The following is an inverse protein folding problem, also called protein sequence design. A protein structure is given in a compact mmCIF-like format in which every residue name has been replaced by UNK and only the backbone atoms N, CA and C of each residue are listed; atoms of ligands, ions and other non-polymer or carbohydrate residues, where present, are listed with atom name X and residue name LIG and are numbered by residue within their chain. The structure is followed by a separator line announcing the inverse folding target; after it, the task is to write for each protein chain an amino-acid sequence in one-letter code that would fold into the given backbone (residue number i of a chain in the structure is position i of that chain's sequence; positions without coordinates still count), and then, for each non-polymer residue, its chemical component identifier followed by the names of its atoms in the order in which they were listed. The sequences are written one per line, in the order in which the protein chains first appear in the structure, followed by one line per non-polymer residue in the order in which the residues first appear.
data_IF_655338161151
#
_entry.id   IF_655338161151
#
_cell.length_a   1.000
_cell.length_b   1.000
_cell.length_c   1.000
_cell.angle_alpha   90.00
_cell.angle_beta   90.00
_cell.angle_gamma   90.00
#
_symmetry.space_group_name_H-M   'P 1'
#
loop_
_entity.id
_entity.type
_entity.pdbx_description
1 polymer ?
#
# COMPACT_ATOMS: atom_id res chain seq x y z
N UNK A 1 23.46 -24.16 -10.50
CA UNK A 1 23.79 -23.03 -9.64
C UNK A 1 23.35 -23.29 -8.47
N UNK A 2 24.34 -23.54 -7.50
CA UNK A 2 24.01 -23.51 -6.20
C UNK A 2 23.51 -22.15 -5.75
N UNK A 3 22.42 -22.18 -4.52
CA UNK A 3 21.88 -21.04 -4.32
C UNK A 3 22.37 -20.79 -2.98
N UNK A 4 22.71 -19.87 -2.85
CA UNK A 4 23.13 -18.70 -1.88
C UNK A 4 22.28 -18.71 -0.78
N UNK A 5 21.89 -18.82 0.57
CA UNK A 5 21.18 -18.15 1.28
C UNK A 5 21.61 -17.43 2.20
N UNK A 6 20.73 -16.18 1.78
CA UNK A 6 20.88 -15.10 2.74
C UNK A 6 20.26 -14.73 4.43
N UNK A 7 19.13 -15.44 4.29
CA UNK A 7 18.31 -14.72 5.31
C UNK A 7 17.00 -15.50 6.04
N UNK A 8 16.56 -16.19 6.57
CA UNK A 8 15.08 -16.29 6.41
C UNK A 8 14.75 -14.75 7.12
N UNK A 9 12.65 -14.87 6.33
CA UNK A 9 12.59 -13.08 6.64
C UNK A 9 11.30 -13.64 7.67
N UNK A 10 11.26 -12.24 8.45
CA UNK A 10 9.95 -13.13 9.66
C UNK A 10 8.88 -13.22 9.15
N UNK A 11 7.85 -14.12 10.02
CA UNK A 11 6.73 -14.01 9.55
C UNK A 11 5.81 -12.82 9.08
N UNK A 12 4.71 -12.53 8.60
CA UNK A 12 3.96 -11.67 8.09
C UNK A 12 3.48 -11.24 9.72
N UNK A 13 3.10 -11.82 10.40
CA UNK A 13 2.15 -11.35 11.69
C UNK A 13 3.53 -9.95 12.73
N UNK A 14 5.24 -10.89 12.63
CA UNK A 14 5.85 -10.18 13.43
C UNK A 14 6.19 -8.92 13.07
N UNK A 15 6.18 -8.88 11.41
CA UNK A 15 6.27 -7.55 10.94
C UNK A 15 5.23 -6.53 11.34
N UNK A 16 3.86 -7.45 11.67
CA UNK A 16 2.64 -6.32 11.72
C UNK A 16 2.46 -6.15 13.39
N UNK A 17 3.22 -6.84 14.15
CA UNK A 17 3.09 -6.31 15.26
C UNK A 17 4.54 -5.16 15.66
N UNK A 18 5.32 -5.67 14.79
CA UNK A 18 6.64 -4.30 15.08
C UNK A 18 5.88 -3.00 14.30
N UNK A 19 4.83 -3.15 13.75
CA UNK A 19 4.68 -1.75 12.80
C UNK A 19 2.97 -2.15 12.78
N UNK A 20 2.08 -1.92 13.91
CA UNK A 20 1.23 -2.28 13.82
C UNK A 20 -0.02 -0.80 13.33
N UNK A 21 -1.60 -1.40 12.86
CA UNK A 21 -2.30 -0.18 12.51
C UNK A 21 -3.24 -0.02 14.21
N UNK A 22 -3.30 1.24 14.13
CA UNK A 22 -3.88 1.63 15.09
C UNK A 22 -4.86 0.69 15.69
N UNK A 23 -5.73 0.72 16.78
CA UNK A 23 -6.90 0.27 16.98
C UNK A 23 -7.94 0.97 16.62
N UNK A 24 -7.96 2.49 16.23
CA UNK A 24 -8.79 3.20 15.92
C UNK A 24 -8.69 2.91 14.26
N UNK A 25 -7.89 3.15 13.79
CA UNK A 25 -7.87 2.74 12.53
C UNK A 25 -8.18 1.41 11.87
N UNK A 26 -8.27 0.66 12.82
CA UNK A 26 -8.29 -1.19 12.34
C UNK A 26 -10.21 -1.25 12.48
N UNK A 27 -10.43 -0.26 13.38
CA UNK A 27 -12.08 0.11 13.48
C UNK A 27 -12.75 0.46 12.13
N UNK A 28 -11.53 1.75 11.79
CA UNK A 28 -12.12 2.35 10.40
C UNK A 28 -11.87 1.46 9.12
N UNK A 29 -10.73 0.88 9.05
CA UNK A 29 -10.83 -0.03 7.67
C UNK A 29 -11.86 -0.96 7.94
N UNK A 30 -12.61 -2.15 8.94
CA UNK A 30 -13.59 -2.49 8.22
C UNK A 30 -14.68 -2.17 8.00
N UNK A 31 -15.03 -0.82 8.64
CA UNK A 31 -16.04 0.34 8.33
C UNK A 31 -15.92 0.63 6.38
N UNK A 32 -14.71 1.17 5.78
CA UNK A 32 -14.43 1.50 5.09
C UNK A 32 -14.36 0.32 3.91
N UNK A 33 -13.95 -0.87 4.19
CA UNK A 33 -14.17 -2.33 3.49
C UNK A 33 -15.52 -2.65 3.03
N UNK A 34 -16.05 -2.48 4.02
CA UNK A 34 -18.05 -2.69 3.83
C UNK A 34 -18.54 -1.61 3.27
N UNK A 35 -18.06 -0.70 2.79
CA UNK A 35 -18.97 0.47 2.06
C UNK A 35 -18.06 0.60 0.90
N UNK A 36 -16.40 -0.01 0.67
CA UNK A 36 -16.21 -0.57 -0.53
C UNK A 36 -16.98 -1.54 -1.34
N UNK A 37 -17.08 -2.65 -0.43
CA UNK A 37 -17.86 -3.47 -0.89
C UNK A 37 -19.62 -3.36 -1.47
N UNK A 38 -20.38 -2.40 -0.71
CA UNK A 38 -21.07 -1.96 -1.12
C UNK A 38 -21.07 -1.27 -3.02
N UNK A 39 -20.57 -0.98 -2.99
CA UNK A 39 -19.98 0.04 -4.32
C UNK A 39 -19.79 -1.12 -5.30
N UNK A 40 -19.16 -2.50 -5.21
CA UNK A 40 -18.95 -3.08 -6.16
C UNK A 40 -20.15 -4.11 -5.93
N UNK A 41 -21.00 -4.56 -4.94
CA UNK A 41 -22.14 -5.26 -5.29
C UNK A 41 -23.27 -4.54 -5.96
N UNK A 42 -23.05 -3.53 -5.76
CA UNK A 42 -24.31 -2.28 -6.58
C UNK A 42 -25.21 -1.51 -5.35
N UNK A 43 -25.11 -1.75 -4.09
CA UNK A 43 -26.18 -1.45 -3.01
C UNK A 43 -25.33 0.33 -2.93
N UNK A 44 -24.53 0.18 -3.10
CA UNK A 44 -23.99 1.81 -3.21
C UNK A 44 -23.87 2.58 -4.62
N UNK A 45 -24.53 3.18 -5.27
CA UNK A 45 -24.58 3.81 -6.53
C UNK A 45 -23.15 5.14 -6.69
N UNK A 46 -22.05 5.36 -5.68
CA UNK A 46 -21.43 6.05 -5.98
C UNK A 46 -20.24 5.65 -7.01
N UNK A 47 -19.02 6.02 -7.18
CA UNK A 47 -17.81 5.31 -7.62
C UNK A 47 -16.51 4.83 -6.68
N UNK A 48 -16.17 3.50 -6.87
CA UNK A 48 -14.58 3.79 -6.26
C UNK A 48 -13.99 4.32 -7.71
N UNK A 49 -12.66 4.72 -7.01
CA UNK A 49 -11.79 5.77 -7.61
C UNK A 49 -10.11 5.51 -7.03
N UNK A 50 -9.74 4.67 -8.12
CA UNK A 50 -8.18 4.27 -7.48
C UNK A 50 -7.35 5.03 -8.26
N UNK A 51 -6.53 6.12 -7.49
CA UNK A 51 -5.68 7.09 -8.06
C UNK A 51 -4.50 7.67 -7.03
N UNK A 52 -3.73 7.76 -8.20
CA UNK A 52 -2.47 8.35 -7.05
C UNK A 52 -1.19 8.45 -8.18
N UNK A 53 0.12 8.54 -7.69
CA UNK A 53 1.19 7.96 -8.67
C UNK A 53 1.58 6.65 -9.13
N UNK A 54 2.03 6.98 -10.32
CA UNK A 54 2.55 5.82 -10.78
C UNK A 54 3.52 4.51 -9.48
N UNK A 55 4.20 5.19 -9.22
CA UNK A 55 4.82 3.96 -8.05
C UNK A 55 5.07 4.92 -6.32
N UNK A 56 5.24 4.58 -5.36
CA UNK A 56 5.42 5.24 -4.29
C UNK A 56 7.00 5.00 -3.99
N UNK A 57 7.97 5.76 -4.36
CA UNK A 57 9.17 5.41 -3.72
C UNK A 57 10.40 6.71 -3.63
N UNK A 58 9.25 7.57 -3.04
CA UNK A 58 9.95 8.98 -2.16
C UNK A 58 8.40 9.16 -1.40
N UNK A 59 8.81 9.02 0.21
CA UNK A 59 8.08 9.21 0.63
C UNK A 59 7.23 10.50 1.03
N UNK A 60 8.28 11.27 0.99
CA UNK A 60 8.12 12.89 0.90
C UNK A 60 6.69 13.47 0.04
N UNK A 61 7.31 12.66 -1.12
CA UNK A 61 6.17 13.70 -2.78
C UNK A 61 5.32 12.67 -2.78
N UNK A 62 5.06 11.74 -2.03
CA UNK A 62 4.05 10.65 -1.87
C UNK A 62 3.07 11.26 -0.84
N UNK A 63 3.24 11.54 0.43
CA UNK A 63 2.62 12.02 1.84
C UNK A 63 2.16 13.35 1.23
N UNK A 64 2.73 14.35 0.64
CA UNK A 64 2.75 15.45 -0.11
C UNK A 64 1.15 15.36 -0.55
N UNK A 65 1.13 14.15 -2.07
CA UNK A 65 0.39 14.40 -3.20
C UNK A 65 -1.13 13.69 -2.27
N UNK A 66 -0.76 12.51 -1.34
CA UNK A 66 -2.00 12.24 -0.25
C UNK A 66 -3.05 13.06 0.40
N UNK A 67 -1.70 13.88 1.28
CA UNK A 67 -2.55 14.72 2.11
C UNK A 67 -3.31 16.04 0.81
N UNK A 68 -3.06 16.38 -0.39
CA UNK A 68 -4.12 17.11 -0.99
C UNK A 68 -4.85 16.65 -1.44
N UNK A 69 -5.00 14.98 -1.81
CA UNK A 69 -6.07 14.20 -2.79
C UNK A 69 -6.51 13.59 -1.15
N UNK A 70 -6.27 13.89 0.22
CA UNK A 70 -7.56 13.90 1.01
C UNK A 70 -8.33 15.03 1.40
N UNK A 71 -7.96 16.36 1.06
CA UNK A 71 -8.93 17.19 1.19
C UNK A 71 -9.82 17.10 -0.41
N UNK A 72 -9.58 16.56 -1.22
CA UNK A 72 -10.68 16.45 -2.91
C UNK A 72 -11.28 15.22 -2.10
N UNK A 73 -10.81 14.33 -1.63
CA UNK A 73 -11.77 13.22 -1.38
C UNK A 73 -12.83 13.55 -0.26
N UNK A 74 -12.66 14.42 0.22
CA UNK A 74 -13.82 15.32 1.13
C UNK A 74 -14.52 16.05 0.44
N UNK A 75 -14.72 16.62 -0.73
CA UNK A 75 -15.08 17.39 -1.76
C UNK A 75 -16.18 16.38 -2.65
N UNK A 76 -15.86 15.36 -2.61
CA UNK A 76 -16.52 14.15 -3.56
C UNK A 76 -17.29 13.33 -3.01
N UNK A 77 -16.88 13.10 -1.66
CA UNK A 77 -17.23 11.96 -1.21
C UNK A 77 -18.81 11.78 -1.08
N UNK A 78 -19.74 12.37 -2.02
CA UNK A 78 -21.09 12.09 -1.90
C UNK A 78 -21.34 11.21 -3.08
N UNK A 79 -20.02 11.62 -4.15
CA UNK A 79 -20.01 10.73 -5.76
C UNK A 79 -19.08 9.69 -5.70
N UNK A 80 -17.79 9.78 -4.75
CA UNK A 80 -16.85 8.95 -5.09
C UNK A 80 -16.29 7.98 -3.69
N UNK A 81 -15.97 7.19 -3.45
CA UNK A 81 -14.98 6.54 -2.86
C UNK A 81 -13.34 6.40 -3.22
N UNK A 82 -12.58 7.30 -2.81
CA UNK A 82 -11.06 7.26 -3.42
C UNK A 82 -10.23 6.43 -2.17
N UNK A 83 -9.54 5.47 -2.82
CA UNK A 83 -8.29 5.25 -2.82
C UNK A 83 -7.25 4.86 -3.45
N UNK A 84 -6.64 5.68 -2.46
CA UNK A 84 -4.96 6.33 -3.17
C UNK A 84 -4.42 4.92 -3.44
N UNK A 85 -3.73 4.98 -4.53
CA UNK A 85 -2.84 4.62 -5.34
C UNK A 85 -1.72 4.43 -4.65
N UNK A 86 -0.82 3.75 -3.91
CA UNK A 86 0.40 3.34 -3.31
C UNK A 86 1.46 2.41 -3.66
N UNK A 87 1.18 2.27 -4.98
CA UNK A 87 1.94 1.05 -6.03
C UNK A 87 3.59 1.11 -5.66
N UNK A 88 3.83 0.02 -4.73
CA UNK A 88 5.30 -0.27 -4.05
C UNK A 88 6.04 -1.52 -4.99
N UNK A 89 5.29 -1.57 -5.89
CA UNK A 89 6.11 -2.53 -7.09
C UNK A 89 6.12 -2.03 -8.45
N UNK A 90 6.97 -2.63 -9.46
CA UNK A 90 6.82 -2.26 -10.69
C UNK A 90 7.08 -3.33 -11.49
N UNK A 91 6.07 -3.80 -12.08
CA UNK A 91 6.83 -4.61 -13.62
C UNK A 91 7.68 -4.58 -14.24
N UNK A 92 8.73 -5.34 -14.75
CA UNK A 92 10.04 -5.19 -16.01
C UNK A 92 9.96 -6.31 -16.88
N UNK A 93 9.72 -5.44 -17.84
CA UNK A 93 9.33 -6.97 -19.28
C UNK A 93 10.85 -7.53 -19.43
N UNK A 94 12.16 -6.85 -19.21
CA UNK A 94 13.45 -7.50 -19.44
C UNK A 94 13.78 -7.81 -17.82
N UNK A 95 13.48 -7.49 -16.91
CA UNK A 95 14.08 -7.94 -15.28
C UNK A 95 15.11 -6.99 -15.14
N UNK A 96 15.13 -6.05 -15.86
CA UNK A 96 16.25 -5.27 -15.58
C UNK A 96 15.85 -3.32 -15.30
N UNK A 97 16.55 -3.12 -13.93
CA UNK A 97 16.39 -1.91 -14.47
C UNK A 97 14.74 -1.50 -12.60
N UNK A 98 15.39 -0.44 -11.94
CA UNK A 98 14.16 -0.24 -10.62
C UNK A 98 12.90 -1.25 -10.43
N UNK A 99 12.57 -2.09 -9.70
CA UNK A 99 11.40 -2.99 -9.52
C UNK A 99 10.73 -2.52 -8.29
N UNK A 100 11.22 -1.38 -8.20
CA UNK A 100 9.98 -0.54 -6.32
C UNK A 100 10.60 -0.95 -5.70
N UNK A 101 9.85 0.08 -4.79
CA UNK A 101 10.51 -0.07 -2.83
C UNK A 101 10.69 -1.08 -2.14
N UNK A 102 9.71 -2.58 -2.32
CA UNK A 102 10.49 -3.89 -2.26
C UNK A 102 11.87 -4.20 -2.22
N UNK A 103 12.20 -3.78 -3.22
CA UNK A 103 13.69 -4.61 -3.97
C UNK A 103 14.78 -3.67 -3.52
N UNK A 104 14.30 -2.28 -3.85
CA UNK A 104 15.13 -1.38 -3.35
C UNK A 104 14.73 0.20 -2.84
N UNK A 105 14.18 -0.09 -1.34
CA UNK A 105 14.51 1.02 -0.65
C UNK A 105 14.77 2.25 -0.47
N UNK A 106 16.32 2.04 -1.09
CA UNK A 106 17.33 3.07 -1.25
C UNK A 106 17.74 2.47 -2.61
N UNK A 107 17.30 3.98 -3.58
CA UNK A 107 17.99 3.73 -4.91
C UNK A 107 19.46 3.11 -5.41
N UNK A 108 20.29 3.45 -4.97
CA UNK A 108 21.42 3.25 -4.65
C UNK A 108 21.96 1.94 -4.03
N UNK A 109 21.71 1.80 -3.56
CA UNK A 109 21.63 0.53 -2.01
C UNK A 109 21.45 -0.76 -2.91
N UNK A 110 22.32 -2.05 -2.80
CA UNK A 110 21.98 -3.31 -3.24
C UNK A 110 20.58 -3.76 -2.49
N UNK A 111 20.10 -4.62 -3.26
CA UNK A 111 18.15 -5.27 -3.14
C UNK A 111 18.57 -6.06 -1.89
N UNK A 112 17.67 -5.74 -0.66
CA UNK A 112 17.30 -6.34 0.94
C UNK A 112 15.86 -6.01 0.95
N UNK A 113 15.97 -7.60 0.56
CA UNK A 113 13.80 -7.70 0.76
C UNK A 113 13.44 -7.77 2.14
N UNK A 114 14.10 -7.83 3.51
CA UNK A 114 13.60 -7.71 4.54
C UNK A 114 13.31 -5.83 4.27
N UNK A 115 14.38 -5.10 4.08
CA UNK A 115 14.26 -3.45 4.14
C UNK A 115 13.11 -3.47 3.23
N UNK A 116 12.93 -3.96 2.50
CA UNK A 116 11.76 -4.00 1.37
C UNK A 116 10.56 -4.39 2.24
N UNK A 117 10.33 -5.25 2.99
CA UNK A 117 8.59 -5.49 3.60
C UNK A 117 8.34 -4.45 4.19
N UNK A 118 9.79 -4.23 5.09
CA UNK A 118 9.41 -2.99 5.81
C UNK A 118 8.85 -1.39 5.69
N UNK A 119 9.59 -1.52 4.58
CA UNK A 119 9.28 -0.06 3.57
C UNK A 119 8.50 0.09 3.17
N UNK A 120 8.20 -1.32 2.32
CA UNK A 120 6.44 -0.96 1.88
C UNK A 120 5.54 -0.79 3.03
N UNK A 121 5.47 -1.58 3.74
CA UNK A 121 4.48 -1.49 5.10
C UNK A 121 4.96 0.34 5.59
N UNK A 122 5.57 0.17 5.86
CA UNK A 122 5.95 1.83 6.21
C UNK A 122 5.13 2.68 5.52
N UNK A 123 5.69 2.58 4.23
CA UNK A 123 4.97 3.84 3.07
C UNK A 123 3.29 3.87 3.29
N UNK A 124 2.75 2.18 3.28
CA UNK A 124 1.49 2.42 3.33
C UNK A 124 0.81 2.73 4.65
N UNK A 125 1.32 2.57 5.68
CA UNK A 125 0.65 2.95 7.16
C UNK A 125 1.28 5.04 7.40
N UNK A 126 2.10 5.25 6.89
CA UNK A 126 2.31 6.36 6.76
C UNK A 126 1.32 7.40 5.75
N UNK A 127 1.19 6.97 4.89
CA UNK A 127 -0.36 7.48 4.00
C UNK A 127 -1.45 7.10 5.08
N UNK A 128 -1.97 6.24 5.39
CA UNK A 128 -3.08 5.87 6.54
C UNK A 128 -2.78 6.87 7.92
N UNK A 129 -2.09 7.01 8.60
CA UNK A 129 -1.88 7.69 9.53
C UNK A 129 -1.94 9.51 9.43
N UNK A 130 -1.46 9.73 8.21
CA UNK A 130 -1.60 11.21 8.00
C UNK A 130 -2.77 11.69 7.37
N UNK A 131 -3.35 10.93 6.79
CA UNK A 131 -4.97 11.18 5.91
C UNK A 131 -5.89 10.47 5.90
N UNK A 132 -6.04 9.38 7.27
CA UNK A 132 -6.99 8.33 7.11
C UNK A 132 -7.26 7.33 6.21
N UNK A 133 -6.97 8.04 4.76
CA UNK A 133 -6.49 6.83 4.07
C UNK A 133 -6.89 4.97 4.21
N UNK A 134 -7.31 4.53 3.16
CA UNK A 134 -6.53 3.16 3.06
C UNK A 134 -6.43 3.01 1.74
N UNK A 135 -5.24 2.05 1.63
CA UNK A 135 -4.47 2.38 0.16
C UNK A 135 -4.99 0.90 -0.89
N UNK A 136 -4.25 1.38 -1.68
CA UNK A 136 -4.31 -0.01 -2.83
C UNK A 136 -2.93 0.35 -3.83
N UNK A 137 -3.00 -1.36 -3.57
CA UNK A 137 -1.32 -1.41 -4.26
C UNK A 137 -1.66 -2.77 -5.56
N UNK A 138 -0.76 -3.08 -6.25
CA UNK A 138 -0.63 -4.19 -7.38
C UNK A 138 0.48 -5.23 -6.64
N UNK A 139 -0.12 -6.45 -6.18
CA UNK A 139 0.03 -7.48 -5.40
C UNK A 139 1.12 -8.28 -6.82
N UNK A 140 2.01 -7.99 -7.43
CA UNK A 140 3.23 -8.74 -8.42
C UNK A 140 3.69 -9.91 -7.63
N UNK A 141 3.65 -9.94 -6.16
CA UNK A 141 4.29 -11.26 -4.83
C UNK A 141 3.44 -11.00 -4.25
N UNK A 142 2.49 -12.05 -4.34
CA UNK A 142 1.78 -12.54 -3.66
C UNK A 142 1.88 -12.68 -2.06
N UNK A 143 3.31 -13.15 -1.84
CA UNK A 143 3.47 -13.47 -0.66
C UNK A 143 3.61 -11.99 0.00
N UNK A 144 3.63 -10.66 -0.42
CA UNK A 144 3.58 -9.63 -0.04
C UNK A 144 2.41 -9.22 1.17
N UNK A 145 1.45 -9.66 0.20
CA UNK A 145 -0.27 -9.24 0.67
C UNK A 145 -0.41 -9.53 2.19
N UNK A 146 0.36 -10.79 3.00
CA UNK A 146 0.17 -10.71 4.46
C UNK A 146 0.82 -9.86 5.33
N UNK A 147 1.75 -9.28 4.81
CA UNK A 147 2.21 -8.13 5.59
C UNK A 147 1.59 -6.61 5.60
N UNK A 148 1.00 -6.78 4.50
CA UNK A 148 -0.28 -5.81 4.30
C UNK A 148 -1.69 -5.68 4.27
N UNK A 149 -2.19 -6.88 4.27
CA UNK A 149 -3.92 -7.10 4.61
C UNK A 149 -4.69 -6.53 5.08
N UNK A 150 -4.20 -6.01 6.54
CA UNK A 150 -4.28 -4.64 6.90
C UNK A 150 -4.44 -3.29 6.72
N UNK A 151 -3.95 -3.17 5.68
CA UNK A 151 -3.56 -1.21 5.57
C UNK A 151 -4.62 -1.21 3.80
N UNK A 152 -5.09 -2.25 3.14
CA UNK A 152 -4.82 -2.51 2.11
C UNK A 152 -6.38 -2.82 1.52
N UNK A 153 -7.19 -1.64 0.90
CA UNK A 153 -8.27 -1.52 0.62
C UNK A 153 -9.03 -2.44 -0.94
N UNK A 154 -8.29 -1.98 -1.83
CA UNK A 154 -7.85 -2.92 -3.47
C UNK A 154 -6.92 -3.50 -3.57
N UNK A 155 -6.56 -4.53 -4.49
CA UNK A 155 -5.25 -5.34 -4.73
C UNK A 155 -5.70 -5.53 -6.12
N UNK A 156 -4.92 -5.05 -6.99
CA UNK A 156 -4.70 -5.04 -8.45
C UNK A 156 -3.74 -6.71 -8.82
#
# INVERSE_FOLDING_TARGET
MAMDFKRRLPIPMEIREEMPLSAELTAKKQAFDAEVAKVFTGEDARKVLIIGPCSADREDSVLEYMNRLAKTAEEVKDKLIIIPRVYTNKPRTKGTGYKGLLHNPTPEAPDDLLEGVKAIRHMHLRVIEETGFFTADEMLYPSNYQYLVDLLSYVA
#
